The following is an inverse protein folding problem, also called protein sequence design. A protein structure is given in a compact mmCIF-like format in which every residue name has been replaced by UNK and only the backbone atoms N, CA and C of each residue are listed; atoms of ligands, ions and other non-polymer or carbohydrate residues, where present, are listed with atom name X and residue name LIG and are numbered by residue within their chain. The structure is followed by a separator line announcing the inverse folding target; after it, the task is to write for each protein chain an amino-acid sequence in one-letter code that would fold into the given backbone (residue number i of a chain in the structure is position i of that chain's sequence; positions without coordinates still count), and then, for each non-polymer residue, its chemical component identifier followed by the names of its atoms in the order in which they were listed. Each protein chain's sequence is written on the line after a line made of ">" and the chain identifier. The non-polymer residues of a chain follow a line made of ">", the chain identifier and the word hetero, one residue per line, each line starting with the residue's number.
data_IF_852040523144
#
_entry.id   IF_852040523144
#
_cell.length_a   1.000
_cell.length_b   1.000
_cell.length_c   1.000
_cell.angle_alpha   90.00
_cell.angle_beta   90.00
_cell.angle_gamma   90.00
#
_symmetry.space_group_name_H-M   'P 1'
#
loop_
_entity.id
_entity.type
_entity.pdbx_description
1 polymer ?
#
# COMPACT_ATOMS: atom_id res chain seq x y z
N UNK A 1 -9.21 -58.33 -29.27
CA UNK A 1 -9.77 -57.78 -28.14
C UNK A 1 -9.20 -57.38 -26.97
N UNK A 2 -8.70 -56.54 -28.20
CA UNK A 2 -7.64 -55.29 -27.29
C UNK A 2 -8.50 -54.89 -25.79
N UNK A 3 -7.54 -54.64 -24.49
CA UNK A 3 -7.21 -53.59 -23.80
C UNK A 3 -6.17 -53.71 -22.98
N UNK A 4 -5.15 -53.58 -23.35
CA UNK A 4 -4.40 -52.15 -23.11
C UNK A 4 -4.10 -51.89 -21.26
N UNK A 5 -3.60 -52.51 -20.62
CA UNK A 5 -3.81 -52.46 -19.30
C UNK A 5 -2.27 -51.45 -19.37
N UNK A 6 -2.27 -50.55 -19.69
CA UNK A 6 -1.28 -49.54 -19.69
C UNK A 6 -1.28 -47.97 -19.42
N UNK A 7 -2.45 -48.03 -19.25
CA UNK A 7 -3.39 -46.14 -18.92
C UNK A 7 -3.23 -45.39 -17.58
N UNK A 8 -3.37 -46.71 -16.23
CA UNK A 8 -3.21 -46.01 -15.39
C UNK A 8 -2.09 -45.04 -14.55
N UNK A 9 -0.76 -45.76 -15.21
CA UNK A 9 0.29 -45.43 -14.85
C UNK A 9 0.74 -43.97 -14.87
N UNK A 10 0.32 -42.90 -16.26
CA UNK A 10 0.15 -42.15 -16.78
C UNK A 10 -0.53 -40.68 -16.32
N UNK A 11 -1.28 -40.87 -15.32
CA UNK A 11 -2.09 -39.48 -14.39
C UNK A 11 -1.53 -39.41 -13.08
N UNK A 12 -0.15 -39.55 -12.84
CA UNK A 12 0.51 -39.19 -11.67
C UNK A 12 1.15 -38.19 -11.58
N UNK A 13 1.02 -37.17 -12.91
CA UNK A 13 2.50 -36.25 -13.06
C UNK A 13 1.60 -35.06 -12.78
N UNK A 14 0.54 -34.77 -12.89
CA UNK A 14 0.56 -32.92 -12.74
C UNK A 14 -1.06 -32.84 -11.70
N UNK A 15 0.25 -32.05 -10.72
CA UNK A 15 -0.51 -31.65 -9.92
C UNK A 15 0.74 -30.78 -8.22
N UNK A 16 1.36 -31.13 -8.32
CA UNK A 16 2.29 -30.09 -8.09
C UNK A 16 2.76 -28.76 -8.82
N UNK A 17 1.51 -28.05 -8.67
CA UNK A 17 2.01 -26.34 -8.79
C UNK A 17 2.41 -26.02 -7.41
N UNK A 18 3.52 -25.85 -6.94
CA UNK A 18 3.92 -25.29 -6.15
C UNK A 18 3.25 -23.78 -6.12
N UNK A 19 2.41 -23.74 -5.18
CA UNK A 19 1.98 -22.40 -5.28
C UNK A 19 3.09 -21.56 -4.51
N UNK A 20 3.70 -20.82 -5.06
CA UNK A 20 4.56 -19.70 -4.85
C UNK A 20 3.71 -18.65 -3.51
N UNK A 21 3.71 -19.28 -2.62
CA UNK A 21 3.54 -18.16 -1.48
C UNK A 21 4.41 -17.52 -1.41
N UNK A 22 4.29 -16.21 -2.68
CA UNK A 22 5.04 -15.10 -1.70
C UNK A 22 4.69 -14.76 -0.52
N UNK A 23 5.77 -15.03 -0.02
CA UNK A 23 5.78 -14.70 1.87
C UNK A 23 5.92 -13.43 1.75
N UNK A 24 4.56 -12.16 1.49
CA UNK A 24 4.50 -11.12 1.45
C UNK A 24 4.58 -10.56 3.05
N UNK A 25 6.27 -9.96 2.97
CA UNK A 25 7.07 -10.11 4.32
C UNK A 25 5.36 -9.05 5.40
N UNK A 26 5.14 -9.81 6.08
CA UNK A 26 4.31 -8.86 7.23
C UNK A 26 4.52 -7.50 7.10
N UNK A 27 5.66 -6.79 7.58
CA UNK A 27 6.62 -5.64 7.79
C UNK A 27 7.60 -5.52 7.04
N UNK A 28 7.33 -4.60 5.98
CA UNK A 28 8.75 -4.03 5.01
C UNK A 28 9.65 -3.65 5.99
N UNK A 29 10.96 -3.42 5.57
CA UNK A 29 11.55 -2.42 6.37
C UNK A 29 11.37 -1.00 6.11
N UNK A 30 11.68 -0.50 6.98
CA UNK A 30 11.48 1.36 7.39
C UNK A 30 12.09 2.08 6.13
N UNK A 31 11.35 3.06 5.58
CA UNK A 31 11.85 3.71 4.91
C UNK A 31 11.75 5.71 5.25
N UNK A 32 12.47 6.24 4.75
CA UNK A 32 12.54 7.91 5.08
C UNK A 32 11.80 8.56 3.91
N UNK A 33 10.77 9.38 4.43
CA UNK A 33 10.77 10.17 2.93
C UNK A 33 10.60 11.78 3.65
N UNK A 34 10.43 12.78 2.47
CA UNK A 34 9.87 13.85 2.88
C UNK A 34 8.44 13.88 2.09
N UNK A 35 7.38 14.54 2.93
CA UNK A 35 6.05 14.51 2.19
C UNK A 35 5.50 15.80 2.94
N UNK A 36 4.08 16.21 2.10
CA UNK A 36 3.31 17.07 2.39
C UNK A 36 2.13 16.55 3.15
N UNK A 37 1.26 17.16 4.32
CA UNK A 37 -0.13 16.60 4.17
C UNK A 37 -1.12 17.16 4.13
N UNK A 38 -2.25 16.33 3.04
CA UNK A 38 -3.07 16.71 2.09
C UNK A 38 -4.48 17.11 3.24
N UNK A 39 -4.99 15.99 3.74
CA UNK A 39 -6.04 15.95 4.02
C UNK A 39 -6.28 14.49 4.76
N UNK A 40 -7.96 14.48 5.35
CA UNK A 40 -8.40 12.86 6.08
C UNK A 40 -8.34 12.17 4.45
N UNK A 41 -8.55 10.99 5.06
CA UNK A 41 -8.70 9.97 4.50
C UNK A 41 -10.23 9.75 4.63
N UNK A 42 -10.74 10.12 3.32
CA UNK A 42 -12.13 9.94 3.19
C UNK A 42 -12.90 8.97 2.57
N UNK A 43 -12.26 7.52 2.52
CA UNK A 43 -12.59 6.51 2.57
C UNK A 43 -12.90 5.72 3.85
N UNK A 44 -14.12 5.12 3.42
CA UNK A 44 -14.26 4.43 5.01
C UNK A 44 -13.33 3.57 5.71
N UNK A 45 -12.63 4.02 6.61
CA UNK A 45 -11.70 3.29 7.63
C UNK A 45 -11.86 2.85 9.27
N UNK A 46 -11.14 2.08 9.52
CA UNK A 46 -12.08 1.59 11.01
C UNK A 46 -10.92 1.99 11.79
N UNK A 47 -10.01 3.26 11.61
CA UNK A 47 -8.91 3.92 11.98
C UNK A 47 -8.61 5.13 11.15
N UNK A 48 -8.34 6.14 12.03
CA UNK A 48 -8.28 7.64 11.83
C UNK A 48 -6.56 7.32 10.40
N UNK A 49 -7.36 7.67 9.26
CA UNK A 49 -6.47 7.65 8.17
C UNK A 49 -6.01 9.20 7.69
N UNK A 50 -4.65 9.64 7.29
CA UNK A 50 -4.71 10.69 6.75
C UNK A 50 -3.72 10.74 5.51
N UNK A 51 -4.08 11.53 4.30
CA UNK A 51 -3.38 11.55 3.01
C UNK A 51 -2.17 12.49 3.06
N UNK A 52 -1.06 11.92 2.69
CA UNK A 52 0.11 12.63 2.47
C UNK A 52 0.49 12.14 1.34
N UNK A 53 1.43 13.21 0.34
CA UNK A 53 1.45 13.51 -0.65
C UNK A 53 3.39 13.46 -0.54
N UNK A 54 3.64 12.84 -1.48
CA UNK A 54 5.27 11.96 -1.32
C UNK A 54 6.26 13.35 -2.24
N UNK A 55 6.78 13.94 -2.02
CA UNK A 55 7.16 15.56 -2.55
C UNK A 55 8.71 14.70 -3.91
N UNK A 56 8.58 13.26 -3.71
CA UNK A 56 9.56 12.41 -4.72
C UNK A 56 8.76 10.97 -5.01
N UNK A 57 9.03 10.47 -6.38
CA UNK A 57 8.34 9.27 -7.02
C UNK A 57 8.88 8.05 -5.44
N UNK A 58 7.93 7.60 -5.44
CA UNK A 58 7.48 6.56 -4.21
C UNK A 58 6.70 5.64 -4.84
N UNK A 59 7.51 4.04 -5.17
CA UNK A 59 7.05 2.72 -5.48
C UNK A 59 5.83 1.99 -4.19
N UNK A 60 6.02 2.37 -3.23
CA UNK A 60 4.72 1.90 -2.14
C UNK A 60 3.65 3.25 -1.64
N UNK A 61 3.85 4.35 -2.91
CA UNK A 61 2.54 5.48 -2.98
C UNK A 61 1.87 4.85 -4.05
N UNK A 62 1.11 5.32 -3.95
CA UNK A 62 0.35 5.48 -5.21
C UNK A 62 0.07 6.70 -6.43
N UNK A 63 0.63 6.45 -7.60
CA UNK A 63 0.77 6.98 -8.21
C UNK A 63 -0.48 7.69 -8.99
N UNK A 64 -1.09 8.67 -8.66
CA UNK A 64 -1.84 9.73 -9.33
C UNK A 64 -2.24 10.40 -10.50
N UNK A 65 -2.25 10.00 -11.67
CA UNK A 65 -1.94 11.12 -13.02
C UNK A 65 -3.42 11.55 -13.22
N UNK A 66 -4.26 13.05 -12.79
CA UNK A 66 -4.83 13.53 -14.07
C UNK A 66 -4.93 13.61 -15.03
N UNK A 67 -5.67 13.59 -15.67
CA UNK A 67 -5.71 13.33 -17.46
C UNK A 67 -5.13 14.42 -18.08
N UNK A 68 -5.17 15.90 -17.42
CA UNK A 68 -4.81 17.02 -17.89
C UNK A 68 -3.26 17.52 -17.07
N UNK A 69 -2.73 17.21 -16.06
CA UNK A 69 -1.51 17.66 -15.29
C UNK A 69 -0.32 16.45 -15.98
N UNK A 70 0.74 17.56 -16.12
CA UNK A 70 1.88 16.90 -16.74
C UNK A 70 2.39 16.28 -15.89
N UNK A 71 2.37 15.96 -14.63
CA UNK A 71 2.97 15.77 -13.29
C UNK A 71 2.08 14.89 -12.72
N UNK A 72 2.98 13.66 -12.65
CA UNK A 72 2.08 12.61 -11.29
C UNK A 72 2.17 12.71 -9.78
N UNK A 73 1.39 12.55 -9.16
CA UNK A 73 1.63 12.51 -7.90
C UNK A 73 1.78 11.59 -7.24
N UNK A 74 2.62 11.38 -5.94
CA UNK A 74 2.49 10.25 -5.40
C UNK A 74 1.63 10.09 -4.19
N UNK A 75 0.61 9.62 -3.88
CA UNK A 75 -0.08 9.97 -2.54
C UNK A 75 -0.43 8.49 -1.85
N UNK A 76 0.05 8.64 -0.40
CA UNK A 76 -0.70 7.47 0.22
C UNK A 76 -1.75 7.82 1.37
N UNK A 77 -2.33 6.71 2.09
CA UNK A 77 -3.30 7.37 3.26
C UNK A 77 -2.31 6.61 4.63
N UNK A 78 -2.06 7.19 5.41
CA UNK A 78 -0.86 6.86 6.46
C UNK A 78 -1.80 6.77 7.73
N UNK A 79 -1.59 5.51 8.59
CA UNK A 79 -1.66 5.35 9.15
C UNK A 79 -0.80 5.57 10.39
N UNK A 80 -1.25 6.52 12.20
CA UNK A 80 -0.45 6.55 12.96
C UNK A 80 0.03 8.02 12.73
N UNK A 81 -0.20 9.10 11.74
CA UNK A 81 0.19 9.93 11.58
C UNK A 81 -0.37 10.55 12.75
N UNK A 82 1.00 11.76 13.61
CA UNK A 82 0.43 12.17 14.59
C UNK A 82 0.43 13.64 14.60
N UNK A 83 -1.06 14.08 15.53
CA UNK A 83 -1.82 15.42 15.16
C UNK A 83 -0.74 16.38 14.94
N UNK A 84 0.92 16.39 15.23
CA UNK A 84 1.48 17.86 15.24
C UNK A 84 1.29 17.88 13.81
N UNK A 85 0.93 17.21 12.60
CA UNK A 85 1.75 17.95 11.37
C UNK A 85 0.29 17.16 10.25
N UNK A 86 -1.16 17.67 11.12
CA UNK A 86 -2.19 17.31 10.47
C UNK A 86 -2.67 18.76 9.92
N UNK A 87 -1.56 19.60 9.21
CA UNK A 87 -1.44 20.85 8.84
C UNK A 87 -1.71 20.60 7.45
N UNK A 88 -2.85 21.20 6.76
CA UNK A 88 -2.73 21.01 5.09
C UNK A 88 -1.86 22.08 4.72
N UNK A 89 -0.99 20.99 3.66
CA UNK A 89 0.30 22.55 2.97
C UNK A 89 1.48 21.89 4.13
N UNK A 90 1.31 21.25 4.83
CA UNK A 90 2.46 21.59 6.04
C UNK A 90 3.53 20.18 5.46
N UNK A 91 4.58 20.27 5.12
CA UNK A 91 5.96 19.79 4.76
C UNK A 91 6.48 18.86 5.98
N UNK A 92 7.26 18.06 5.90
CA UNK A 92 7.88 17.05 7.15
C UNK A 92 8.12 15.91 6.57
N UNK A 93 9.34 15.62 7.47
CA UNK A 93 9.92 14.48 7.02
C UNK A 93 9.77 13.13 8.30
N UNK A 94 8.96 11.62 7.46
CA UNK A 94 8.78 10.78 8.44
C UNK A 94 9.20 9.57 8.14
N UNK A 95 9.12 8.70 8.46
CA UNK A 95 9.71 7.25 8.75
C UNK A 95 8.43 6.36 8.26
N UNK A 96 8.70 5.63 7.12
CA UNK A 96 7.32 4.91 7.30
C UNK A 96 7.15 3.44 6.68
N UNK A 97 6.69 2.51 7.00
CA UNK A 97 6.87 1.04 5.98
C UNK A 97 5.57 0.75 5.92
N UNK A 98 5.55 -0.69 4.99
CA UNK A 98 4.15 -1.18 4.69
C UNK A 98 3.88 -2.57 5.98
N UNK A 99 2.37 -2.53 6.20
CA UNK A 99 2.40 -3.64 6.83
C UNK A 99 1.18 -4.53 6.62
N UNK A 100 1.22 -5.52 6.07
CA UNK A 100 0.03 -6.10 5.69
C UNK A 100 -1.22 -6.24 6.93
N UNK A 101 -1.20 -6.71 7.94
CA UNK A 101 -2.00 -6.69 8.89
C UNK A 101 -2.54 -5.43 9.14
N UNK A 102 -1.72 -4.71 9.34
CA UNK A 102 -2.18 -3.46 9.84
C UNK A 102 -3.18 -2.56 8.40
N UNK A 103 -2.69 -2.83 7.14
CA UNK A 103 -3.80 -2.22 5.97
C UNK A 103 -5.17 -2.91 5.90
N UNK A 104 -4.81 -4.25 6.55
CA UNK A 104 -5.78 -4.99 6.18
C UNK A 104 -6.85 -4.55 7.70
N UNK A 105 -6.35 -4.59 8.48
CA UNK A 105 -7.60 -4.02 9.55
C UNK A 105 -8.22 -2.64 9.61
N UNK A 106 -7.31 -2.00 8.58
CA UNK A 106 -7.95 -0.23 8.34
C UNK A 106 -9.03 -0.63 6.88
N UNK A 107 -8.87 -1.96 6.78
CA UNK A 107 -10.22 -2.35 5.72
C UNK A 107 -11.28 -1.42 5.10
N UNK A 108 -10.48 -0.63 4.11
CA UNK A 108 -11.36 0.28 3.18
C UNK A 108 -12.69 -0.12 2.57
N UNK A 109 -13.21 0.01 3.49
CA UNK A 109 -14.67 0.33 2.71
C UNK A 109 -15.12 1.29 2.17
N UNK A 110 -15.50 1.29 0.78
CA UNK A 110 -16.23 2.04 -0.58
C UNK A 110 -15.61 3.75 -0.80
N UNK A 111 -14.72 4.27 -1.01
CA UNK A 111 -14.36 5.80 -1.41
C UNK A 111 -15.89 6.17 -2.22
N UNK A 112 -16.00 7.54 -1.90
CA UNK A 112 -17.07 8.07 -2.70
C UNK A 112 -16.30 8.59 -3.99
N UNK A 113 -17.58 8.66 -5.01
CA UNK A 113 -16.55 8.81 -6.99
C UNK A 113 -15.66 10.17 -6.72
N UNK A 114 -15.28 10.79 -5.87
CA UNK A 114 -14.33 11.99 -5.56
C UNK A 114 -13.35 11.49 -5.17
N UNK A 115 -13.08 10.41 -4.74
CA UNK A 115 -11.61 10.38 -4.10
C UNK A 115 -11.30 8.96 -4.56
N UNK A 116 -9.69 9.03 -4.83
CA UNK A 116 -9.53 7.31 -5.57
C UNK A 116 -8.78 7.21 -4.43
N UNK A 117 -9.04 5.26 -3.97
CA UNK A 117 -8.19 4.53 -3.14
C UNK A 117 -6.41 5.19 -2.83
N UNK A 118 -5.94 5.19 -1.85
CA UNK A 118 -4.37 5.16 -2.26
C UNK A 118 -4.43 4.00 -1.17
N UNK A 119 -2.82 3.23 -1.62
CA UNK A 119 -2.18 2.68 -0.74
C UNK A 119 -2.30 2.65 0.65
N UNK A 120 -2.62 2.46 1.66
CA UNK A 120 -2.20 2.71 3.70
C UNK A 120 -0.83 1.96 3.49
N UNK A 121 -0.28 3.12 4.38
CA UNK A 121 0.85 2.81 5.02
C UNK A 121 0.84 3.44 6.47
N UNK A 122 1.90 2.80 7.34
CA UNK A 122 2.18 2.60 8.36
C UNK A 122 3.39 3.70 9.17
N UNK A 123 2.70 5.30 9.17
CA UNK A 123 4.17 6.00 9.89
C UNK A 123 4.69 5.65 11.08
N UNK A 124 5.91 5.26 11.29
CA UNK A 124 6.70 4.84 12.38
C UNK A 124 7.36 6.08 13.19
N UNK A 125 7.41 7.39 12.66
CA UNK A 125 7.91 8.20 13.49
C UNK A 125 8.59 9.75 12.72
N UNK A 126 8.46 10.96 13.09
CA UNK A 126 8.56 12.23 12.32
C UNK A 126 10.00 12.17 12.38
N UNK A 127 10.65 12.82 11.48
CA UNK A 127 12.16 12.80 11.49
C UNK A 127 12.38 14.70 11.30
N UNK A 128 13.76 14.86 11.90
CA UNK A 128 14.18 16.14 11.32
C UNK A 128 14.78 16.07 10.01
N UNK A 129 14.85 15.25 9.36
CA UNK A 129 15.45 14.58 8.21
C UNK A 129 15.98 13.03 7.33
N UNK A 130 15.96 13.13 6.19
CA UNK A 130 16.33 12.09 5.98
C UNK A 130 17.85 11.85 5.22
N UNK A 131 18.79 11.05 6.49
CA UNK A 131 19.86 11.44 6.07
C UNK A 131 20.31 9.37 5.75
#
# INVERSE_FOLDING_TARGET
>A
MIRNFSFYLLLLAVGLFTSCDDKVDVRSKTFCVQVEYVREYHCTSSEPVHVVEFLSPNSLATKITHINASVAKYQAAMLDLPDSVLVTGKNFYMQFHRDANREKKAALGYCTMEYLPVNILVCEAISKSCL
#
